data_IF_719536827531
#
_entry.id   IF_719536827531
#
_cell.length_a   1.000
_cell.length_b   1.000
_cell.length_c   1.000
_cell.angle_alpha   90.00
_cell.angle_beta   90.00
_cell.angle_gamma   90.00
#
_symmetry.space_group_name_H-M   'P 1'
#
loop_
_entity.id
_entity.type
_entity.pdbx_description
1 polymer ?
#
# COMPACT_ATOMS: atom_id res chain seq x y z
N UNK A 1 -11.37 -9.48 -14.05
CA UNK A 1 -12.55 -10.67 -13.77
C UNK A 1 -12.26 -11.59 -14.62
N UNK A 2 -11.84 -12.00 -16.10
CA UNK A 2 -11.79 -12.99 -16.71
C UNK A 2 -10.52 -13.89 -16.43
N UNK A 3 -9.77 -13.15 -15.69
CA UNK A 3 -8.39 -13.29 -15.78
C UNK A 3 -7.82 -14.19 -14.23
N UNK A 4 -8.68 -14.04 -13.30
CA UNK A 4 -8.66 -14.96 -12.04
C UNK A 4 -9.72 -15.61 -12.62
N UNK A 5 -10.83 -16.14 -13.35
CA UNK A 5 -11.39 -17.30 -13.73
C UNK A 5 -10.23 -18.28 -14.60
N UNK A 6 -9.74 -18.06 -14.76
CA UNK A 6 -8.74 -18.71 -16.19
C UNK A 6 -7.25 -19.16 -14.93
N UNK A 7 -7.26 -18.61 -14.03
CA UNK A 7 -6.29 -19.27 -13.40
C UNK A 7 -6.87 -19.98 -12.15
N UNK A 8 -6.51 -21.59 -12.59
CA UNK A 8 -7.23 -22.98 -11.71
C UNK A 8 -6.12 -23.19 -10.55
N UNK A 9 -5.07 -22.77 -10.26
CA UNK A 9 -3.73 -23.50 -9.71
C UNK A 9 -3.99 -22.81 -8.21
N UNK A 10 -5.03 -21.82 -7.52
CA UNK A 10 -5.34 -22.04 -6.31
C UNK A 10 -4.71 -21.00 -5.61
N UNK A 11 -4.70 -20.56 -4.44
CA UNK A 11 -4.46 -19.10 -3.71
C UNK A 11 -3.24 -19.34 -3.41
N UNK A 12 -2.33 -20.92 -3.32
CA UNK A 12 -0.73 -21.10 -2.74
C UNK A 12 0.49 -20.18 -3.70
N UNK A 13 1.66 -20.33 -2.81
CA UNK A 13 2.56 -20.33 -3.46
C UNK A 13 2.90 -21.66 -4.60
N UNK A 14 2.72 -22.88 -3.89
CA UNK A 14 2.89 -23.82 -4.36
C UNK A 14 1.28 -24.53 -4.86
N UNK A 15 1.55 -24.78 -6.34
CA UNK A 15 0.18 -25.61 -7.07
C UNK A 15 -0.80 -26.15 -6.52
N UNK A 16 -1.79 -26.49 -6.18
CA UNK A 16 -2.87 -27.64 -5.69
C UNK A 16 -2.66 -29.13 -6.71
N UNK A 17 -2.33 -28.71 -7.85
CA UNK A 17 -2.47 -29.79 -9.16
C UNK A 17 -0.93 -30.17 -9.91
N UNK A 18 -0.70 -31.36 -10.59
CA UNK A 18 0.15 -31.34 -11.09
C UNK A 18 0.35 -30.45 -12.70
N UNK A 19 -0.89 -30.18 -13.08
CA UNK A 19 -1.38 -29.83 -14.16
C UNK A 19 -1.47 -28.33 -14.06
N UNK A 20 -0.98 -27.58 -13.08
CA UNK A 20 -1.20 -26.27 -13.04
C UNK A 20 -0.51 -25.43 -13.93
N UNK A 21 -1.10 -24.54 -14.49
CA UNK A 21 -0.69 -23.12 -15.42
C UNK A 21 0.88 -22.96 -14.50
N UNK A 22 1.93 -22.68 -15.88
CA UNK A 22 3.11 -22.02 -15.60
C UNK A 22 2.90 -21.15 -14.39
N UNK A 23 4.11 -20.75 -13.79
CA UNK A 23 4.20 -19.54 -12.63
C UNK A 23 3.57 -18.36 -13.35
N UNK A 24 3.81 -17.46 -14.24
CA UNK A 24 3.90 -16.46 -15.01
C UNK A 24 1.78 -16.22 -15.05
N UNK A 25 1.58 -17.13 -15.46
CA UNK A 25 0.09 -17.22 -15.77
C UNK A 25 -0.60 -17.41 -14.05
N UNK A 26 0.17 -17.19 -13.21
CA UNK A 26 -0.76 -17.78 -11.70
C UNK A 26 -0.66 -16.42 -11.03
N UNK A 27 -1.66 -15.97 -10.31
CA UNK A 27 -1.66 -14.92 -9.86
C UNK A 27 -1.60 -14.76 -8.57
N UNK A 28 -1.91 -15.97 -7.80
CA UNK A 28 -1.07 -15.85 -6.46
C UNK A 28 0.55 -16.14 -6.45
N UNK A 29 1.21 -17.25 -7.52
CA UNK A 29 2.47 -16.56 -7.10
C UNK A 29 3.04 -15.30 -7.57
N UNK A 30 2.70 -14.82 -8.64
CA UNK A 30 3.44 -13.14 -8.33
C UNK A 30 3.21 -12.91 -7.13
N UNK A 31 2.11 -12.62 -6.45
CA UNK A 31 1.75 -11.96 -5.13
C UNK A 31 2.46 -12.55 -4.34
N UNK A 32 2.96 -13.77 -3.95
CA UNK A 32 3.81 -14.74 -3.30
C UNK A 32 5.18 -14.16 -3.54
N UNK A 33 5.66 -14.46 -4.81
CA UNK A 33 7.44 -14.17 -5.06
C UNK A 33 7.39 -12.51 -4.66
N UNK A 34 6.31 -11.59 -4.69
CA UNK A 34 6.64 -10.10 -4.22
C UNK A 34 6.74 -9.82 -2.67
N UNK A 35 6.18 -10.60 -1.77
CA UNK A 35 6.01 -10.63 -0.63
C UNK A 35 7.25 -11.43 -0.24
N UNK A 36 7.37 -12.79 -0.65
CA UNK A 36 9.06 -13.48 -0.56
C UNK A 36 10.39 -12.99 -0.55
N UNK A 37 10.48 -12.05 -2.18
CA UNK A 37 11.35 -11.66 -2.43
C UNK A 37 11.66 -10.29 -2.11
N UNK A 38 10.67 -9.22 -1.67
CA UNK A 38 10.42 -7.98 -1.47
C UNK A 38 10.34 -7.41 -0.19
N UNK A 39 9.24 -8.10 0.58
CA UNK A 39 8.52 -7.38 1.50
C UNK A 39 9.23 -8.10 2.69
N UNK A 40 9.35 -9.17 3.17
CA UNK A 40 9.70 -9.92 3.86
C UNK A 40 11.52 -10.41 3.69
N UNK A 41 12.20 -10.06 2.51
CA UNK A 41 13.66 -10.31 2.57
C UNK A 41 14.42 -9.42 3.51
N UNK A 42 15.59 -10.09 3.58
CA UNK A 42 16.17 -9.43 5.10
C UNK A 42 16.55 -7.88 4.14
N UNK A 43 17.49 -8.02 2.50
CA UNK A 43 17.66 -6.61 2.44
C UNK A 43 16.44 -5.70 1.79
N UNK A 44 15.73 -5.79 1.49
CA UNK A 44 14.78 -5.09 1.29
C UNK A 44 13.99 -4.40 2.67
N UNK A 45 13.90 -4.85 3.57
CA UNK A 45 13.58 -4.84 5.04
C UNK A 45 14.37 -4.25 5.60
N UNK A 46 15.81 -4.26 5.52
CA UNK A 46 16.44 -3.06 5.98
C UNK A 46 16.36 -2.09 5.28
N UNK A 47 16.66 -2.09 3.95
CA UNK A 47 16.06 -0.41 3.53
C UNK A 47 15.51 0.07 3.52
N UNK A 48 13.66 -0.50 3.62
CA UNK A 48 12.60 -0.33 4.50
C UNK A 48 13.48 0.99 5.77
N UNK A 49 13.17 -0.11 6.47
CA UNK A 49 14.03 0.25 8.24
C UNK A 49 14.42 1.49 7.96
N UNK A 50 15.59 1.47 7.54
CA UNK A 50 16.66 2.85 7.23
C UNK A 50 15.54 4.13 6.83
N UNK A 51 15.16 3.52 5.63
CA UNK A 51 14.35 5.23 5.24
C UNK A 51 12.77 5.23 5.82
N UNK A 52 12.74 4.08 6.70
CA UNK A 52 11.31 4.51 7.61
C UNK A 52 11.68 5.56 8.85
N UNK A 53 13.12 4.84 8.98
CA UNK A 53 13.12 5.64 10.23
C UNK A 53 13.44 7.32 10.07
N UNK A 54 14.16 7.51 8.87
CA UNK A 54 14.64 8.51 8.54
C UNK A 54 13.58 9.81 8.25
N UNK A 55 12.38 8.85 7.78
CA UNK A 55 11.20 9.90 7.57
C UNK A 55 10.16 9.90 8.44
N UNK A 56 10.09 9.03 9.29
CA UNK A 56 9.70 9.34 10.69
C UNK A 56 9.78 10.31 12.07
N UNK A 57 12.31 10.10 11.62
CA UNK A 57 12.52 11.17 12.56
C UNK A 57 12.24 12.54 11.69
N UNK A 58 12.21 13.24 10.78
CA UNK A 58 11.67 14.09 9.67
C UNK A 58 10.09 14.22 10.01
N UNK A 59 9.48 13.85 10.61
CA UNK A 59 8.12 13.79 10.79
C UNK A 59 8.23 14.47 12.42
N UNK A 60 8.82 14.11 13.06
CA UNK A 60 8.67 14.33 14.07
C UNK A 60 9.53 15.54 14.84
N UNK A 61 10.60 15.94 13.79
CA UNK A 61 11.15 17.88 14.16
C UNK A 61 10.17 18.79 13.59
N UNK A 62 8.86 18.21 13.20
CA UNK A 62 7.68 19.53 12.58
C UNK A 62 7.23 19.97 13.84
N UNK A 63 7.28 19.10 15.40
CA UNK A 63 6.82 19.40 16.47
C UNK A 63 7.46 20.24 17.09
N UNK A 64 7.28 21.13 17.88
CA UNK A 64 7.23 22.19 19.38
C UNK A 64 8.59 21.25 20.56
N UNK A 65 9.63 21.53 20.49
CA UNK A 65 10.69 20.84 21.38
C UNK A 65 10.36 21.58 22.47
N UNK A 66 10.10 23.00 23.05
CA UNK A 66 10.10 24.01 23.86
C UNK A 66 8.52 24.12 24.44
N UNK A 67 7.51 23.67 23.83
CA UNK A 67 6.45 23.75 23.82
C UNK A 67 5.26 22.46 24.53
N UNK A 68 4.93 22.50 26.01
CA UNK A 68 4.41 21.74 26.53
C UNK A 68 3.06 21.34 26.17
N UNK A 69 2.57 20.00 25.10
CA UNK A 69 1.38 19.80 25.50
C UNK A 69 0.56 18.91 26.12
N UNK A 70 -0.58 19.65 27.17
CA UNK A 70 -1.70 19.15 27.72
C UNK A 70 -1.76 17.91 27.74
N UNK A 71 -2.68 17.93 26.48
CA UNK A 71 -3.20 16.50 25.88
C UNK A 71 -2.44 15.96 24.78
N UNK A 72 -2.24 14.85 24.41
CA UNK A 72 -1.48 14.30 23.92
C UNK A 72 -2.25 12.79 22.89
N UNK A 73 -2.95 12.98 21.74
CA UNK A 73 -3.81 12.02 21.53
C UNK A 73 -3.02 11.37 20.56
N UNK A 74 -1.79 9.96 21.59
CA UNK A 74 -1.13 9.28 20.85
C UNK A 74 -1.19 8.45 19.35
N UNK A 75 -2.80 7.82 19.60
CA UNK A 75 -3.17 7.13 18.59
C UNK A 75 -3.53 7.77 17.08
N UNK A 76 -3.82 9.32 17.08
CA UNK A 76 -3.92 10.07 16.48
C UNK A 76 -2.70 10.65 15.85
N UNK A 77 -1.72 10.90 16.88
CA UNK A 77 -0.33 11.05 16.39
C UNK A 77 0.72 9.89 15.56
N UNK A 78 0.49 8.92 16.10
CA UNK A 78 1.04 7.68 15.46
C UNK A 78 -0.01 7.22 14.11
N UNK A 79 -1.28 7.54 13.78
CA UNK A 79 -2.09 7.05 12.64
C UNK A 79 -1.71 8.89 11.90
N UNK A 80 -1.31 9.58 12.02
CA UNK A 80 -0.80 10.46 11.28
C UNK A 80 0.33 10.14 10.57
N UNK A 81 1.43 10.50 11.49
CA UNK A 81 2.63 10.84 11.24
C UNK A 81 3.56 9.55 10.64
N UNK A 82 3.19 8.52 11.56
CA UNK A 82 3.92 7.08 11.11
C UNK A 82 3.38 6.60 9.94
N UNK A 83 2.06 6.77 9.51
CA UNK A 83 1.50 6.54 8.54
C UNK A 83 1.94 6.97 6.77
N UNK A 84 2.47 8.27 6.86
CA UNK A 84 2.40 8.96 6.01
C UNK A 84 4.35 9.02 6.15
N UNK A 85 5.21 8.83 7.10
CA UNK A 85 6.66 8.21 7.01
C UNK A 85 6.70 6.45 6.21
N UNK A 86 5.79 5.71 6.68
CA UNK A 86 5.34 4.44 5.85
C UNK A 86 4.89 4.74 4.51
N UNK A 87 4.12 5.42 4.04
CA UNK A 87 3.63 5.71 2.63
C UNK A 87 5.02 6.20 2.04
N UNK A 88 5.64 7.52 2.22
CA UNK A 88 6.56 7.69 1.72
C UNK A 88 7.64 6.76 1.69
N UNK A 89 8.28 5.98 2.44
CA UNK A 89 9.13 4.83 2.04
C UNK A 89 8.95 3.65 1.58
N UNK A 90 7.39 3.07 1.09
CA UNK A 90 6.97 2.66 0.60
C UNK A 90 6.71 3.02 -0.86
N UNK A 91 6.49 3.95 -1.11
CA UNK A 91 5.78 4.22 -2.22
C UNK A 91 6.36 5.45 -2.97
N UNK A 92 7.40 6.30 -2.26
CA UNK A 92 8.15 7.39 -1.89
C UNK A 92 6.95 8.64 -1.96
N UNK A 93 7.68 10.06 -1.73
CA UNK A 93 7.18 10.92 -1.41
C UNK A 93 5.89 11.81 -2.13
N UNK A 94 5.85 11.34 -3.27
CA UNK A 94 5.25 11.76 -4.45
C UNK A 94 3.10 11.35 -4.59
N UNK A 95 3.61 10.45 -3.85
CA UNK A 95 1.82 9.95 -3.91
C UNK A 95 1.14 10.68 -2.66
N UNK A 96 2.14 11.14 -1.60
CA UNK A 96 1.78 12.22 -0.35
C UNK A 96 1.00 13.59 -1.12
N UNK A 97 2.15 14.30 -1.96
CA UNK A 97 2.11 15.54 -2.58
C UNK A 97 1.03 15.44 -4.04
N UNK A 98 0.43 14.29 -4.54
CA UNK A 98 -0.03 14.45 -5.42
C UNK A 98 -1.79 14.25 -4.88
N UNK A 99 -1.83 13.54 -3.67
CA UNK A 99 -2.98 13.45 -3.09
C UNK A 99 -2.97 13.96 -1.36
N UNK A 100 -3.13 15.30 -1.35
CA UNK A 100 -3.50 15.54 -0.07
C UNK A 100 -4.57 15.39 0.66
N UNK A 101 -4.36 14.64 1.67
CA UNK A 101 -5.41 13.75 2.07
C UNK A 101 -5.50 12.58 2.32
N UNK A 102 -4.41 11.71 1.73
CA UNK A 102 -4.67 10.21 1.30
C UNK A 102 -4.35 9.82 2.69
N UNK A 103 -3.52 10.28 3.53
CA UNK A 103 -3.66 9.29 5.12
C UNK A 103 -5.24 9.36 5.51
N UNK A 104 -5.74 9.88 5.30
CA UNK A 104 -7.04 10.59 5.99
C UNK A 104 -8.02 9.01 5.13
N UNK A 105 -7.99 9.32 3.70
CA UNK A 105 -8.83 8.35 2.96
C UNK A 105 -8.20 7.02 3.22
N UNK A 106 -7.00 6.90 3.60
CA UNK A 106 -6.29 5.23 3.95
C UNK A 106 -6.91 5.07 5.17
N UNK A 107 -6.99 5.87 6.30
CA UNK A 107 -7.45 5.68 7.86
C UNK A 107 -9.03 5.51 7.56
N UNK A 108 -10.17 6.14 6.88
CA UNK A 108 -11.69 5.72 6.94
C UNK A 108 -11.63 4.61 5.43
N UNK A 109 -10.81 4.26 4.70
CA UNK A 109 -11.13 3.05 3.97
C UNK A 109 -11.08 2.09 5.24
N UNK A 110 -9.54 2.18 5.71
CA UNK A 110 -9.66 1.14 7.09
C UNK A 110 -10.69 0.47 7.77
N UNK A 111 -10.86 1.43 8.44
CA UNK A 111 -12.33 1.00 9.26
C UNK A 111 -13.73 0.40 8.46
N UNK A 112 -13.44 0.22 7.35
CA UNK A 112 -15.02 -0.58 6.88
C UNK A 112 -14.50 -1.34 5.91
N UNK A 113 -12.74 -1.96 6.02
CA UNK A 113 -12.51 -2.90 4.56
C UNK A 113 -13.37 -4.25 5.71
N UNK A 114 -14.25 -4.48 7.00
CA UNK A 114 -14.52 -6.01 7.43
C UNK A 114 -15.73 -6.12 6.85
N UNK A 115 -16.56 -4.70 6.95
CA UNK A 115 -17.85 -4.35 5.80
C UNK A 115 -17.93 -4.82 4.98
N UNK A 116 -16.69 -4.30 3.65
CA UNK A 116 -16.66 -4.31 2.39
C UNK A 116 -16.36 -6.00 2.22
N UNK A 117 -15.46 -7.22 3.28
CA UNK A 117 -15.36 -7.98 3.26
C UNK A 117 -16.69 -9.76 3.49
N UNK A 118 -17.01 -8.63 4.46
CA UNK A 118 -18.23 -9.84 4.73
C UNK A 118 -19.59 -9.00 5.59
N UNK A 119 -19.80 -7.82 4.88
CA UNK A 119 -21.14 -7.20 5.63
C UNK A 119 -21.95 -7.00 4.23
N UNK A 120 -23.22 -6.34 4.49
CA UNK A 120 -24.42 -6.61 3.49
C UNK A 120 -23.46 -6.16 1.91
N UNK A 121 -24.80 -6.47 0.50
CA UNK A 121 -24.59 -6.04 -0.38
C UNK A 121 -24.31 -3.99 -1.12
N UNK A 122 -22.78 -3.93 -1.96
CA UNK A 122 -21.94 -2.90 -2.18
C UNK A 122 -23.14 -2.12 -2.15
N UNK A 123 -24.72 -1.79 -2.68
CA UNK A 123 -25.37 -1.01 -2.85
C UNK A 123 -26.24 -0.50 -1.77
N UNK A 124 -26.04 -1.53 -0.82
CA UNK A 124 -26.77 -1.15 0.71
C UNK A 124 -25.59 -0.31 1.63
N UNK A 125 -24.07 -0.70 1.46
CA UNK A 125 -23.12 0.33 2.27
C UNK A 125 -22.00 1.30 1.58
N UNK A 126 -23.58 2.17 0.59
CA UNK A 126 -22.75 2.95 -0.23
C UNK A 126 -21.41 3.87 0.90
N UNK A 127 -21.75 4.07 2.18
CA UNK A 127 -20.63 4.75 2.97
C UNK A 127 -18.98 4.19 2.21
N UNK A 128 -19.15 2.74 2.62
CA UNK A 128 -17.96 2.04 2.43
C UNK A 128 -17.09 2.05 1.16
N UNK A 129 -18.56 1.93 0.49
CA UNK A 129 -18.30 1.82 -1.31
C UNK A 129 -16.70 3.18 -1.83
N UNK A 130 -18.05 4.22 -1.04
CA UNK A 130 -17.24 5.57 -1.93
C UNK A 130 -16.02 5.58 -1.11
N UNK A 131 -15.64 5.18 0.27
CA UNK A 131 -14.44 5.34 1.21
C UNK A 131 -13.46 4.40 0.58
N UNK A 132 -13.49 3.39 -0.16
CA UNK A 132 -12.91 2.46 -1.02
C UNK A 132 -12.83 3.10 -2.50
N UNK A 133 -13.83 3.70 -2.77
CA UNK A 133 -13.17 3.84 -4.39
C UNK A 133 -12.60 5.87 -4.29
N UNK A 134 -12.66 6.37 -3.22
CA UNK A 134 -12.36 7.62 -2.90
C UNK A 134 -10.55 6.97 -2.87
N UNK A 135 -10.15 6.37 -1.91
CA UNK A 135 -8.28 5.86 -1.31
C UNK A 135 -8.23 5.37 -3.11
N UNK A 136 -8.97 4.47 -3.59
CA UNK A 136 -8.71 3.68 -4.65
C UNK A 136 -8.33 5.04 -6.09
N UNK A 137 -8.64 5.83 -5.70
CA UNK A 137 -9.01 6.49 -6.96
C UNK A 137 -7.12 7.76 -6.92
N UNK A 138 -6.88 7.79 -5.42
CA UNK A 138 -5.64 8.37 -5.17
C UNK A 138 -4.53 7.33 -5.63
N UNK A 139 -4.15 6.10 -5.26
CA UNK A 139 -3.88 5.30 -5.70
C UNK A 139 -3.49 5.12 -7.35
N UNK A 140 -4.61 4.93 -7.72
CA UNK A 140 -4.60 4.92 -9.29
C UNK A 140 -4.13 6.07 -9.74
N UNK A 141 -4.32 7.61 -9.53
CA UNK A 141 -3.90 8.28 -9.85
C UNK A 141 -2.41 8.35 -9.63
N UNK A 142 -1.36 7.77 -8.95
CA UNK A 142 -0.14 8.28 -8.40
C UNK A 142 0.41 7.00 -9.54
N UNK A 143 -0.33 5.82 -9.60
CA UNK A 143 0.25 5.16 -10.29
C UNK A 143 0.11 5.28 -12.00
N UNK A 144 -1.18 5.72 -12.66
CA UNK A 144 -0.75 6.03 -14.18
C UNK A 144 0.08 7.45 -14.48
N UNK A 145 0.19 8.33 -12.91
CA UNK A 145 1.21 9.03 -13.34
C UNK A 145 2.55 8.68 -13.33
N UNK A 146 3.12 7.94 -12.28
CA UNK A 146 4.60 7.44 -12.59
C UNK A 146 4.71 6.03 -13.65
N UNK A 147 3.87 5.51 -14.00
CA UNK A 147 3.95 4.80 -15.77
C UNK A 147 4.25 5.65 -16.34
N UNK A 148 3.12 6.44 -16.66
CA UNK A 148 3.41 7.79 -17.57
C UNK A 148 4.85 8.43 -17.53
N UNK A 149 5.57 8.63 -17.26
CA UNK A 149 7.02 9.15 -16.61
C UNK A 149 7.96 8.44 -16.61
N UNK A 150 7.61 6.51 -16.02
CA UNK A 150 8.84 5.62 -16.10
C UNK A 150 9.26 5.67 -17.00
N UNK A 151 10.45 5.53 -17.06
CA UNK A 151 11.30 5.53 -18.52
C UNK A 151 11.58 3.74 -18.42
N UNK A 152 10.76 3.19 -19.26
CA UNK A 152 10.83 1.54 -19.33
C UNK A 152 11.99 0.88 -20.76
N UNK A 153 12.72 2.09 -20.77
CA UNK A 153 14.02 1.48 -21.93
C UNK A 153 14.83 2.01 -21.13
N UNK A 154 14.52 2.86 -19.69
CA UNK A 154 16.17 3.41 -18.89
C UNK A 154 16.89 2.20 -18.35
N UNK A 155 18.12 2.84 -17.56
CA UNK A 155 18.81 1.75 -17.06
C UNK A 155 18.24 1.58 -15.91
N UNK A 156 17.03 1.74 -15.12
CA UNK A 156 16.34 1.52 -13.64
C UNK A 156 15.18 0.26 -14.02
N UNK A 157 15.69 0.26 -15.21
CA UNK A 157 13.97 -1.02 -15.41
C UNK A 157 14.29 -2.20 -14.37
N UNK A 158 15.22 -2.85 -13.96
CA UNK A 158 15.32 -3.44 -13.54
C UNK A 158 16.32 -3.60 -11.96
N UNK A 159 15.70 -2.13 -11.43
CA UNK A 159 16.56 -1.81 -10.34
C UNK A 159 15.26 -2.30 -9.38
N UNK A 160 15.19 -3.42 -8.37
CA UNK A 160 14.95 -3.50 -7.32
C UNK A 160 15.08 -2.99 -5.85
#
# INVERSE_FOLDING_TARGET
>A
MAHFYADRSGPTSIPSSKDAEPPTKRIWYQSHRMHDETLIAARPINAFAISFQKFFADELTSFPVDEWIEEVRIFKFLKSQMSAAATRTILGPRILDLNPGFTDAFWEYEKVTEELAFGPPLWLNRRAVNARNRFSAMCRKWFELSDSEFDWEGPDRHTD
#
